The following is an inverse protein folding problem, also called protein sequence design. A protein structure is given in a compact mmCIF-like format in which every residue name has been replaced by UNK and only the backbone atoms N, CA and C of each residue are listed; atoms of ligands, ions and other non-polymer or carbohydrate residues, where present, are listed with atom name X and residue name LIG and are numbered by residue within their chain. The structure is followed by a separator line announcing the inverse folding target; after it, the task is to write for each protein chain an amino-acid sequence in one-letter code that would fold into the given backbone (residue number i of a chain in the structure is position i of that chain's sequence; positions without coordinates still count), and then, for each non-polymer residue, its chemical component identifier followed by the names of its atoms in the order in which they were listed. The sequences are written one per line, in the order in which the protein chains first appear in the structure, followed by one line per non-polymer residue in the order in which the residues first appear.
data_IF_052332432464
#
_entry.id   IF_052332432464
#
_cell.length_a   1.000
_cell.length_b   1.000
_cell.length_c   1.000
_cell.angle_alpha   90.00
_cell.angle_beta   90.00
_cell.angle_gamma   90.00
#
_symmetry.space_group_name_H-M   'P 1'
#
loop_
_entity.id
_entity.type
_entity.pdbx_description
1 polymer ?
#
# COMPACT_ATOMS: atom_id res chain seq x y z
N UNK A 1 -4.21 -7.64 -16.29
CA UNK A 1 -5.42 -7.90 -14.85
C UNK A 1 -5.31 -6.70 -13.99
N UNK A 2 -3.84 -6.80 -13.27
CA UNK A 2 -3.66 -5.86 -12.28
C UNK A 2 -3.30 -4.55 -12.36
N UNK A 3 -2.77 -4.32 -13.64
CA UNK A 3 -2.55 -3.35 -13.96
C UNK A 3 -3.68 -2.28 -14.49
N UNK A 4 -4.85 -2.75 -15.12
CA UNK A 4 -5.97 -2.50 -15.60
C UNK A 4 -6.81 -1.99 -14.19
N UNK A 5 -6.19 -2.95 -12.89
CA UNK A 5 -7.45 -2.55 -11.74
C UNK A 5 -7.14 -1.54 -11.29
N UNK A 6 -5.50 -1.18 -10.85
CA UNK A 6 -5.20 -0.26 -10.94
C UNK A 6 -5.01 1.00 -11.35
N UNK A 7 -5.09 1.13 -12.98
CA UNK A 7 -5.83 1.82 -13.77
C UNK A 7 -7.46 2.59 -13.47
N UNK A 8 -7.98 1.83 -13.54
CA UNK A 8 -9.73 1.95 -12.66
C UNK A 8 -9.75 2.87 -11.27
N UNK A 9 -9.01 2.07 -10.88
CA UNK A 9 -9.41 2.56 -9.39
C UNK A 9 -8.04 4.26 -9.60
N UNK A 10 -7.49 4.37 -9.85
CA UNK A 10 -6.96 5.74 -10.00
C UNK A 10 -8.05 6.74 -10.84
N UNK A 11 -8.31 6.24 -11.67
CA UNK A 11 -9.63 7.08 -12.29
C UNK A 11 -10.32 7.61 -11.85
N UNK A 12 -10.89 6.60 -11.14
CA UNK A 12 -12.09 7.34 -9.90
C UNK A 12 -11.87 8.26 -8.51
N UNK A 13 -10.46 7.57 -8.29
CA UNK A 13 -10.19 8.32 -7.34
C UNK A 13 -9.85 9.57 -7.12
N UNK A 14 -9.19 9.98 -8.82
CA UNK A 14 -8.97 11.14 -9.37
C UNK A 14 -9.94 12.12 -9.35
N UNK A 15 -11.11 11.63 -9.99
CA UNK A 15 -12.54 11.97 -10.03
C UNK A 15 -12.74 12.33 -8.77
N UNK A 16 -12.87 11.53 -7.44
CA UNK A 16 -13.31 12.34 -6.20
C UNK A 16 -12.45 13.29 -5.68
N UNK A 17 -10.99 13.22 -5.95
CA UNK A 17 -10.30 14.03 -5.62
C UNK A 17 -10.51 15.47 -6.23
N UNK A 18 -11.13 15.38 -7.43
CA UNK A 18 -11.01 16.67 -8.52
C UNK A 18 -12.29 17.58 -7.97
N UNK A 19 -12.90 16.44 -7.36
CA UNK A 19 -14.58 16.97 -6.96
C UNK A 19 -14.64 17.50 -5.10
N UNK A 20 -13.07 17.73 -5.08
CA UNK A 20 -12.72 18.04 -3.79
C UNK A 20 -12.99 17.18 -2.65
N UNK A 21 -13.33 15.57 -2.61
CA UNK A 21 -13.60 14.75 -1.87
C UNK A 21 -12.03 14.24 -1.50
N UNK A 22 -12.27 13.79 -0.25
CA UNK A 22 -11.09 12.99 0.59
C UNK A 22 -11.53 11.90 0.64
N UNK A 23 -10.90 10.86 0.72
CA UNK A 23 -11.39 9.71 1.12
C UNK A 23 -9.84 8.65 2.78
N UNK A 24 -10.56 7.85 2.76
CA UNK A 24 -9.43 6.97 3.69
C UNK A 24 -8.16 7.03 3.26
N UNK A 25 -7.92 6.59 2.25
CA UNK A 25 -6.15 6.90 1.73
C UNK A 25 -5.76 8.22 0.74
N UNK A 26 -7.02 9.06 0.93
CA UNK A 26 -6.08 10.34 -0.04
C UNK A 26 -5.79 10.93 0.70
N UNK A 27 -4.79 11.66 0.56
CA UNK A 27 -3.69 12.50 1.61
C UNK A 27 -3.66 14.00 1.15
N UNK A 28 -4.39 15.18 1.04
CA UNK A 28 -3.65 16.55 0.61
C UNK A 28 -2.48 16.70 1.13
N UNK A 29 -1.14 16.49 0.94
CA UNK A 29 -0.17 17.54 1.35
C UNK A 29 -0.03 18.60 1.43
N UNK A 30 -0.26 19.73 2.30
CA UNK A 30 0.17 20.81 2.00
C UNK A 30 1.31 21.68 0.97
N UNK A 31 1.37 20.58 0.07
CA UNK A 31 2.18 21.06 -1.10
C UNK A 31 1.73 20.44 -2.47
N UNK A 32 0.48 20.56 -2.34
CA UNK A 32 -0.65 20.15 -3.54
C UNK A 32 -0.31 19.03 -3.94
N UNK A 33 0.45 17.64 -3.38
CA UNK A 33 0.48 16.35 -3.83
C UNK A 33 -0.73 15.39 -3.82
N UNK A 34 -1.52 15.18 -4.95
CA UNK A 34 -2.11 13.96 -4.33
C UNK A 34 -1.88 12.57 -3.79
N UNK A 35 -1.75 12.25 -2.76
CA UNK A 35 -1.20 10.93 -2.63
C UNK A 35 -2.06 10.09 -1.98
N UNK A 36 -1.91 8.58 -2.38
CA UNK A 36 -2.92 7.33 -2.26
C UNK A 36 -1.80 6.55 -1.70
N UNK A 37 -2.56 6.17 -0.54
CA UNK A 37 -1.70 5.25 0.57
C UNK A 37 -1.78 3.50 0.27
N UNK A 38 -1.28 3.07 -1.45
CA UNK A 38 -1.34 2.19 -1.38
C UNK A 38 -0.02 1.87 -2.61
N UNK A 39 0.44 0.81 -3.13
CA UNK A 39 -0.30 -0.98 -2.65
C UNK A 39 0.25 -1.05 -1.02
N UNK A 40 -0.56 -2.40 -0.50
CA UNK A 40 0.17 -2.90 0.56
C UNK A 40 1.03 -3.56 0.26
N UNK A 41 2.76 -3.70 0.35
CA UNK A 41 3.75 -4.17 0.15
C UNK A 41 4.38 -5.32 1.24
N UNK A 42 3.66 -5.69 2.23
CA UNK A 42 3.49 -6.66 3.29
C UNK A 42 3.97 -7.94 2.43
N UNK A 43 4.72 -8.71 2.79
CA UNK A 43 4.52 -10.27 2.91
C UNK A 43 3.55 -10.74 3.86
N UNK A 44 2.73 -11.05 3.73
CA UNK A 44 1.63 -12.00 4.92
C UNK A 44 2.60 -12.98 5.53
N UNK A 45 2.61 -12.42 6.66
CA UNK A 45 3.68 -13.74 7.62
C UNK A 45 2.69 -14.29 8.92
N UNK A 46 1.54 -13.05 9.71
CA UNK A 46 1.05 -13.39 10.70
C UNK A 46 -0.42 -14.01 10.41
N UNK A 47 -1.22 -14.96 10.17
CA UNK A 47 -2.57 -14.96 10.49
C UNK A 47 -3.17 -14.40 11.44
N UNK A 48 -2.70 -13.81 12.70
CA UNK A 48 -3.59 -13.28 13.38
C UNK A 48 -3.62 -11.54 13.20
N UNK A 49 -2.83 -11.30 12.57
CA UNK A 49 -2.98 -9.41 11.68
C UNK A 49 -4.46 -9.79 10.82
N UNK A 50 -4.94 -8.84 11.73
CA UNK A 50 -6.62 -8.51 11.42
C UNK A 50 -6.59 -7.74 9.97
N UNK A 51 -5.40 -7.32 9.41
CA UNK A 51 -5.15 -6.73 7.97
C UNK A 51 -4.60 -7.38 6.56
N UNK A 52 -4.53 -8.66 7.33
CA UNK A 52 -3.80 -9.63 6.81
C UNK A 52 -4.11 -9.56 5.34
N UNK A 53 -5.11 -9.54 5.37
CA UNK A 53 -6.10 -9.44 3.41
C UNK A 53 -5.78 -8.25 2.78
N UNK A 54 -5.37 -7.24 3.40
CA UNK A 54 -3.94 -6.04 2.31
C UNK A 54 -3.22 -6.77 2.04
N UNK A 55 -2.61 -7.74 2.11
CA UNK A 55 -1.09 -8.43 1.56
C UNK A 55 -1.70 -8.67 0.82
N UNK A 56 -0.66 -8.60 -0.71
CA UNK A 56 -1.08 -9.74 -2.42
C UNK A 56 -0.53 -10.98 -1.91
N UNK A 57 0.53 -11.61 -1.09
CA UNK A 57 0.84 -12.68 -1.10
C UNK A 57 1.90 -12.77 0.43
N UNK A 58 1.99 -14.03 0.84
CA UNK A 58 3.08 -14.87 1.51
C UNK A 58 4.05 -14.79 0.85
N UNK A 59 4.61 -15.47 -0.36
CA UNK A 59 5.70 -14.82 -1.07
C UNK A 59 6.00 -13.56 -1.62
N UNK A 60 7.40 -13.04 -1.62
CA UNK A 60 8.44 -12.10 -1.61
C UNK A 60 8.14 -12.06 -2.97
N UNK A 61 8.44 -12.97 -4.15
CA UNK A 61 7.95 -12.82 -5.63
C UNK A 61 7.14 -12.93 -6.19
N UNK A 62 5.57 -13.12 -5.33
CA UNK A 62 4.51 -12.67 -5.90
C UNK A 62 4.15 -11.40 -5.83
N UNK A 63 4.80 -11.04 -4.55
CA UNK A 63 4.34 -9.79 -3.88
C UNK A 63 4.82 -8.50 -4.67
N UNK A 64 6.38 -8.91 -5.48
CA UNK A 64 7.08 -7.33 -6.15
C UNK A 64 6.25 -7.50 -7.31
N UNK A 65 5.71 -8.59 -8.09
CA UNK A 65 4.88 -8.80 -9.39
C UNK A 65 3.88 -7.91 -9.22
N UNK A 66 3.31 -8.03 -7.67
CA UNK A 66 1.83 -7.91 -8.35
C UNK A 66 1.73 -6.34 -8.14
N UNK A 67 2.72 -5.72 -7.14
CA UNK A 67 3.29 -4.16 -6.57
C UNK A 67 3.80 -3.41 -7.79
N UNK A 68 4.00 -4.06 -8.50
CA UNK A 68 4.94 -3.57 -10.16
C UNK A 68 3.70 -3.10 -10.85
N UNK A 69 3.01 -4.08 -10.80
CA UNK A 69 1.85 -4.04 -12.17
C UNK A 69 0.83 -2.89 -10.97
N UNK A 70 0.49 -2.82 -9.83
CA UNK A 70 -0.29 -2.37 -9.33
C UNK A 70 -0.11 -0.77 -9.49
N UNK A 71 1.08 0.07 -8.82
CA UNK A 71 2.60 0.83 -8.92
C UNK A 71 1.69 1.77 -10.98
N UNK A 72 2.26 0.36 -11.89
CA UNK A 72 2.64 0.77 -12.82
C UNK A 72 0.90 1.55 -13.11
N UNK A 73 -0.39 0.85 -12.81
CA UNK A 73 -1.60 1.15 -13.08
C UNK A 73 -2.00 2.37 -12.12
N UNK A 74 -1.41 2.45 -11.20
CA UNK A 74 -1.76 3.84 -10.15
C UNK A 74 -1.35 5.26 -10.35
N UNK A 75 0.18 5.00 -11.15
CA UNK A 75 0.80 6.18 -11.28
C UNK A 75 1.44 6.40 -12.82
N UNK A 76 1.16 5.28 -13.61
CA UNK A 76 1.27 5.64 -15.07
C UNK A 76 0.39 6.82 -15.86
N UNK A 77 0.57 7.46 -16.18
CA UNK A 77 -0.21 8.26 -17.24
C UNK A 77 0.53 8.54 -18.57
N UNK A 78 -0.37 7.89 -19.70
CA UNK A 78 0.38 8.10 -20.86
C UNK A 78 0.71 9.75 -21.41
N UNK A 79 0.44 10.90 -20.68
CA UNK A 79 0.75 11.94 -21.28
C UNK A 79 2.14 12.57 -20.68
N UNK A 80 3.02 12.06 -19.40
CA UNK A 80 4.32 11.82 -19.02
C UNK A 80 3.54 12.75 -18.07
N UNK A 81 2.69 12.64 -17.15
CA UNK A 81 2.09 13.19 -15.87
C UNK A 81 2.02 12.17 -15.15
N UNK A 82 1.87 12.16 -13.65
CA UNK A 82 1.71 11.02 -12.91
C UNK A 82 -0.08 11.58 -12.47
N UNK A 83 -0.52 10.39 -12.32
CA UNK A 83 -2.23 10.94 -11.38
C UNK A 83 -2.41 10.79 -10.03
N UNK A 84 -1.32 10.50 -9.47
CA UNK A 84 -1.05 9.98 -8.33
C UNK A 84 0.17 9.87 -7.49
N UNK A 85 0.48 10.12 -6.50
CA UNK A 85 1.94 9.93 -6.06
C UNK A 85 1.05 8.17 -5.02
N UNK A 86 1.58 7.19 -5.69
CA UNK A 86 1.58 5.98 -4.90
C UNK A 86 2.09 5.87 -3.34
N UNK A 87 1.63 5.31 -2.44
CA UNK A 87 2.78 5.46 -0.91
C UNK A 87 2.12 4.13 -0.82
N UNK A 88 3.26 3.38 -0.75
CA UNK A 88 3.52 2.01 -0.28
C UNK A 88 3.76 1.79 1.00
N UNK A 89 2.89 0.84 1.53
CA UNK A 89 2.50 0.78 2.79
C UNK A 89 2.89 -0.92 3.06
N UNK A 90 3.64 -1.32 4.33
CA UNK A 90 3.53 -0.34 5.01
C UNK A 90 5.16 -0.60 5.51
N UNK A 91 5.75 0.16 6.48
CA UNK A 91 7.05 0.21 6.31
C UNK A 91 7.50 -1.74 7.74
N UNK A 92 8.77 -1.59 7.28
CA UNK A 92 8.97 -2.85 7.94
C UNK A 92 8.28 -4.03 8.65
N UNK A 93 8.14 -5.03 9.09
CA UNK A 93 7.40 -5.36 10.08
C UNK A 93 6.37 -5.25 10.55
N UNK A 94 5.54 -4.95 9.78
CA UNK A 94 3.92 -4.14 10.09
C UNK A 94 3.14 -5.45 10.22
N UNK A 95 3.25 -6.25 10.68
CA UNK A 95 2.60 -7.61 10.63
C UNK A 95 1.43 -7.79 12.06
N UNK A 96 1.27 -6.61 12.53
CA UNK A 96 0.44 -6.97 14.10
C UNK A 96 -0.38 -5.60 14.53
N UNK A 97 -1.52 -5.47 14.36
CA UNK A 97 -2.80 -4.62 15.03
C UNK A 97 -2.85 -4.38 16.65
N UNK A 98 -3.28 -5.01 17.00
CA UNK A 98 -3.60 -4.89 18.67
C UNK A 98 -4.48 -6.45 19.30
N UNK A 99 -3.11 -6.31 20.22
CA UNK A 99 -3.68 -7.62 21.24
C UNK A 99 -3.05 -7.58 23.02
N UNK A 100 -4.28 -8.07 23.62
CA UNK A 100 -3.94 -8.35 25.00
C UNK A 100 -3.25 -6.72 25.89
N UNK A 101 -3.49 -5.55 25.09
CA UNK A 101 -3.67 -4.13 25.58
C UNK A 101 -2.07 -4.02 25.04
N UNK A 102 -1.26 -4.02 24.04
CA UNK A 102 -0.31 -3.91 23.36
C UNK A 102 -0.77 -3.14 21.92
N UNK A 103 -0.85 -2.13 21.73
CA UNK A 103 -0.83 -1.93 20.35
C UNK A 103 0.72 -1.62 19.62
N UNK A 104 0.22 -1.88 17.97
CA UNK A 104 1.28 -1.72 17.14
C UNK A 104 2.45 -0.81 17.42
N UNK A 105 2.04 0.40 18.18
CA UNK A 105 3.07 1.35 17.88
C UNK A 105 3.83 1.16 19.20
N UNK A 106 3.84 -0.11 20.05
CA UNK A 106 4.46 0.14 21.48
C UNK A 106 4.79 -1.43 21.30
N UNK A 107 4.79 -2.17 20.20
CA UNK A 107 5.48 -3.47 19.76
C UNK A 107 6.81 -3.31 19.17
N UNK A 108 7.76 -4.04 19.82
CA UNK A 108 9.04 -4.11 19.67
C UNK A 108 9.40 -5.51 18.66
N UNK A 109 9.19 -5.31 17.91
CA UNK A 109 9.29 -7.06 16.71
C UNK A 109 10.60 -7.34 16.58
N UNK A 110 11.17 -8.60 16.91
CA UNK A 110 12.13 -9.28 16.51
C UNK A 110 11.85 -10.36 15.37
N UNK A 111 12.99 -9.52 14.34
CA UNK A 111 12.50 -10.22 12.89
C UNK A 111 14.12 -11.02 12.36
N UNK A 112 14.59 -11.29 11.47
CA UNK A 112 15.46 -12.15 11.08
C UNK A 112 16.11 -11.22 9.98
N UNK A 113 17.03 -11.46 9.89
CA UNK A 113 17.81 -10.73 8.73
C UNK A 113 17.17 -11.22 7.35
N UNK A 114 16.95 -12.66 7.05
CA UNK A 114 16.31 -13.04 5.92
C UNK A 114 14.86 -12.09 5.76
N UNK A 115 14.16 -11.86 6.96
CA UNK A 115 12.94 -12.08 6.62
C UNK A 115 12.71 -10.23 6.42
N UNK A 116 13.87 -9.12 7.14
CA UNK A 116 14.14 -7.82 6.43
C UNK A 116 14.39 -7.81 5.07
N UNK A 117 15.16 -9.09 4.68
CA UNK A 117 16.07 -9.12 3.27
C UNK A 117 14.75 -9.03 2.34
N UNK A 118 13.61 -10.19 2.54
CA UNK A 118 12.54 -10.56 1.71
C UNK A 118 11.43 -9.45 1.77
N UNK A 119 11.80 -8.18 2.31
CA UNK A 119 10.67 -7.12 2.74
C UNK A 119 11.35 -5.75 1.25
#
# INVERSE_FOLDING_TARGET
MVLDIGEAIIIETRAYNNDGRVGFDLYESSFSYFSFQSPTINTFKDPRWGRDRECPSEDPFHAQNFVRAMLSGLEDDFTGYRRVIATCKHYAANDFGNYEGTERYGLDAIITTQELSEY
#
